data_IF_503079206887
#
_entry.id   IF_503079206887
#
_cell.length_a   1.000
_cell.length_b   1.000
_cell.length_c   1.000
_cell.angle_alpha   90.00
_cell.angle_beta   90.00
_cell.angle_gamma   90.00
#
_symmetry.space_group_name_H-M   'P 1'
#
loop_
_entity.id
_entity.type
_entity.pdbx_description
1 polymer ?
#
# COMPACT_ATOMS: atom_id res chain seq x y z
N UNK A 1 -4.06 17.88 -14.25
CA UNK A 1 -3.53 18.43 -13.16
C UNK A 1 -2.67 18.05 -12.56
N UNK A 2 -1.68 18.88 -12.26
CA UNK A 2 -0.34 19.05 -11.61
C UNK A 2 0.16 20.12 -10.62
N UNK A 3 -0.92 20.04 -9.65
CA UNK A 3 -0.54 21.40 -8.41
C UNK A 3 0.37 19.98 -7.97
N UNK A 4 1.23 20.80 -7.25
CA UNK A 4 2.15 20.12 -6.53
C UNK A 4 2.22 19.66 -5.21
N UNK A 5 1.37 20.13 -3.92
CA UNK A 5 0.33 19.69 -2.96
C UNK A 5 -0.54 18.62 -2.94
N UNK A 6 -1.32 18.58 -4.09
CA UNK A 6 -2.28 17.50 -4.52
C UNK A 6 -1.91 15.88 -3.79
N UNK A 7 -0.60 15.20 -3.99
CA UNK A 7 -0.31 13.74 -3.11
C UNK A 7 -0.05 14.27 -1.89
N UNK A 8 0.35 15.43 -1.27
CA UNK A 8 0.42 15.49 0.61
C UNK A 8 -1.30 15.61 1.05
N UNK A 9 -1.96 16.01 -0.05
CA UNK A 9 -3.60 16.84 0.37
C UNK A 9 -4.01 14.93 0.31
N UNK A 10 -3.50 13.55 -0.81
CA UNK A 10 -4.37 12.88 -1.23
C UNK A 10 -3.87 11.86 0.23
N UNK A 11 -2.27 11.57 0.46
CA UNK A 11 -1.80 10.88 1.62
C UNK A 11 -2.67 11.37 2.58
N UNK A 12 -2.89 12.77 3.10
CA UNK A 12 -3.48 12.96 3.92
C UNK A 12 -5.14 12.65 4.76
N UNK A 13 -6.10 12.46 3.48
CA UNK A 13 -7.03 12.23 3.65
C UNK A 13 -7.34 10.33 3.21
N UNK A 14 -6.70 9.79 2.49
CA UNK A 14 -6.77 8.75 2.15
C UNK A 14 -6.05 7.68 3.63
N UNK A 15 -5.23 8.38 4.13
CA UNK A 15 -4.48 7.84 5.66
C UNK A 15 -5.62 8.32 6.26
N UNK A 16 -6.90 9.21 6.86
CA UNK A 16 -7.71 9.56 7.80
C UNK A 16 -8.72 8.46 7.30
N UNK A 17 -8.88 8.14 6.10
CA UNK A 17 -9.98 7.25 5.56
C UNK A 17 -9.88 5.79 5.85
N UNK A 18 -8.36 5.45 5.88
CA UNK A 18 -7.83 4.43 5.85
C UNK A 18 -7.43 3.92 7.94
N UNK A 19 -7.65 4.61 8.67
CA UNK A 19 -7.15 5.05 10.18
C UNK A 19 -5.97 4.79 10.41
N UNK A 20 -4.94 4.91 9.94
CA UNK A 20 -3.69 4.81 9.69
C UNK A 20 -3.07 5.67 11.17
N UNK A 21 -2.68 5.11 12.06
CA UNK A 21 -2.04 5.61 13.31
C UNK A 21 -1.44 6.83 13.61
N UNK A 22 -0.86 6.72 12.32
CA UNK A 22 0.30 7.83 12.63
C UNK A 22 -0.63 9.62 12.62
N UNK A 23 -2.00 9.39 12.17
CA UNK A 23 -2.60 10.04 11.39
C UNK A 23 -3.82 10.65 12.35
N UNK A 24 -4.28 9.17 12.90
CA UNK A 24 -5.96 9.40 13.61
C UNK A 24 -5.71 8.32 15.42
N UNK A 25 -6.28 8.87 15.65
CA UNK A 25 -6.59 8.98 17.64
C UNK A 25 -5.98 7.03 17.51
N UNK A 26 -5.29 7.00 18.29
CA UNK A 26 -4.68 5.57 19.01
C UNK A 26 -5.47 4.43 19.15
N UNK A 27 -7.03 5.04 19.60
CA UNK A 27 -8.12 4.24 20.03
C UNK A 27 -9.23 4.02 18.70
N UNK A 28 -8.75 4.43 17.81
CA UNK A 28 -9.66 3.94 16.59
C UNK A 28 -8.48 3.14 15.70
N UNK A 29 -7.74 2.64 15.91
CA UNK A 29 -6.41 2.09 14.95
C UNK A 29 -7.03 0.49 14.56
N UNK A 30 -6.47 0.65 13.38
CA UNK A 30 -6.13 -1.47 12.69
C UNK A 30 -5.13 -1.94 14.74
N UNK A 31 -6.08 -3.29 14.38
CA UNK A 31 -5.44 -4.19 15.75
C UNK A 31 -4.08 -4.55 15.05
N UNK A 32 -3.13 -4.63 16.07
CA UNK A 32 -1.82 -4.96 15.86
C UNK A 32 -1.97 -6.25 14.31
N UNK A 33 -2.54 -6.82 14.22
CA UNK A 33 -2.98 -8.11 13.60
C UNK A 33 -2.95 -7.68 12.13
N UNK A 34 -3.53 -6.61 12.04
CA UNK A 34 -3.57 -5.73 10.83
C UNK A 34 -2.81 -4.67 10.49
N UNK A 35 -1.94 -4.91 8.91
CA UNK A 35 -1.33 -3.91 8.58
C UNK A 35 -1.93 -2.84 7.69
N UNK A 36 -2.09 -2.11 7.88
CA UNK A 36 -2.31 -0.97 6.66
C UNK A 36 -1.66 -0.13 6.27
N UNK A 37 -1.16 -0.29 4.97
CA UNK A 37 -0.02 0.92 4.02
C UNK A 37 -1.15 1.63 3.07
N UNK A 38 -0.72 3.18 3.40
CA UNK A 38 -1.06 4.08 2.72
C UNK A 38 -0.28 4.93 1.51
N UNK A 39 -0.86 4.87 0.40
CA UNK A 39 -0.18 5.43 -0.35
C UNK A 39 -0.44 6.34 -1.46
N UNK A 40 -0.52 7.44 -1.11
CA UNK A 40 -1.62 8.90 -1.82
C UNK A 40 -2.56 8.14 -2.32
N UNK A 41 -3.19 7.68 -3.16
CA UNK A 41 -4.81 7.03 -3.36
C UNK A 41 -4.97 5.55 -3.19
N UNK A 42 -3.50 4.55 -3.09
CA UNK A 42 -3.72 3.38 -2.91
C UNK A 42 -3.60 2.91 -1.11
N UNK A 43 -4.40 1.77 -0.95
CA UNK A 43 -4.70 0.98 0.28
C UNK A 43 -4.30 -0.21 0.20
N UNK A 44 -3.69 -0.62 0.89
CA UNK A 44 -3.01 -1.93 1.16
C UNK A 44 -3.54 -2.55 2.21
N UNK A 45 -4.31 -3.22 2.89
CA UNK A 45 -4.18 -3.81 3.91
C UNK A 45 -3.74 -5.67 3.83
N UNK A 46 -3.00 -6.07 5.19
CA UNK A 46 -2.98 -7.04 5.25
C UNK A 46 -2.72 -7.70 6.77
N UNK A 47 -3.01 -9.19 6.73
CA UNK A 47 -3.25 -9.74 8.26
C UNK A 47 -4.18 -11.11 7.95
N UNK A 48 -4.98 -11.20 8.53
CA UNK A 48 -5.12 -12.38 9.14
C UNK A 48 -6.63 -12.31 7.86
N UNK A 49 -7.10 -13.37 7.00
CA UNK A 49 -8.67 -13.62 5.92
C UNK A 49 -10.08 -12.19 6.69
N UNK A 50 -10.22 -12.84 8.37
CA UNK A 50 -11.17 -12.09 9.10
C UNK A 50 -10.71 -10.73 9.06
N UNK A 51 -9.31 -10.44 9.76
CA UNK A 51 -9.34 -9.05 10.12
C UNK A 51 -9.11 -8.28 8.85
N UNK A 52 -8.37 -8.51 7.62
CA UNK A 52 -8.48 -7.95 6.34
C UNK A 52 -9.88 -7.64 5.88
N UNK A 53 -10.95 -8.50 5.93
CA UNK A 53 -12.23 -8.09 5.27
C UNK A 53 -13.06 -7.43 6.77
N UNK A 54 -12.85 -7.87 8.08
CA UNK A 54 -13.38 -6.51 8.79
C UNK A 54 -12.60 -4.83 8.81
N UNK A 55 -11.39 -4.96 8.58
CA UNK A 55 -10.93 -3.56 8.22
C UNK A 55 -11.32 -2.98 7.31
N UNK A 56 -11.25 -3.89 5.64
CA UNK A 56 -11.74 -3.09 4.52
C UNK A 56 -13.41 -2.99 4.64
N UNK A 57 -13.75 -2.81 5.31
CA UNK A 57 -15.46 -3.02 5.41
C UNK A 57 -15.32 -1.87 6.11
N UNK A 58 -14.48 -1.62 7.29
CA UNK A 58 -14.34 -0.18 8.04
C UNK A 58 -13.99 1.03 7.14
N UNK A 59 -12.84 0.77 5.94
CA UNK A 59 -12.21 1.00 5.14
C UNK A 59 -13.67 2.21 4.64
N UNK A 60 -14.18 1.28 3.84
CA UNK A 60 -15.47 1.97 3.27
C UNK A 60 -16.83 2.67 3.75
N UNK A 61 -16.75 1.89 4.77
CA UNK A 61 -17.94 2.92 6.12
C UNK A 61 -17.52 4.20 6.10
N UNK A 62 -15.81 3.95 6.16
CA UNK A 62 -15.20 5.39 6.60
C UNK A 62 -15.54 6.44 5.16
N UNK A 63 -14.87 5.73 4.37
CA UNK A 63 -15.07 6.01 2.81
C UNK A 63 -16.49 6.85 2.34
N UNK A 64 -17.51 5.91 2.73
CA UNK A 64 -19.13 6.29 2.31
C UNK A 64 -19.49 7.44 3.08
N UNK A 65 -19.12 7.13 4.72
CA UNK A 65 -19.62 8.43 5.31
C UNK A 65 -18.69 9.40 5.29
N UNK A 66 -17.90 9.85 4.63
CA UNK A 66 -16.88 10.70 4.20
C UNK A 66 -17.48 11.61 2.72
N UNK A 67 -18.45 10.94 1.98
CA UNK A 67 -18.54 10.82 0.25
C UNK A 67 -17.11 10.83 -0.35
N UNK A 68 -16.15 10.01 -0.19
CA UNK A 68 -14.65 9.56 -0.73
C UNK A 68 -15.37 8.59 -1.50
N UNK A 69 -14.90 8.70 -3.36
CA UNK A 69 -15.84 7.59 -4.17
C UNK A 69 -14.09 6.64 -3.86
N UNK A 70 -14.33 5.32 -3.88
CA UNK A 70 -13.37 4.28 -4.05
C UNK A 70 -13.63 3.63 -5.46
N UNK A 71 -12.26 3.52 -6.35
CA UNK A 71 -12.14 2.96 -7.61
C UNK A 71 -12.84 1.57 -7.74
N UNK A 72 -13.52 1.16 -8.55
CA UNK A 72 -13.76 0.27 -8.86
C UNK A 72 -12.95 -1.31 -8.83
N UNK A 73 -11.54 -0.33 -8.99
CA UNK A 73 -10.44 -1.82 -9.12
C UNK A 73 -9.74 -2.22 -7.59
N UNK A 74 -11.25 -2.84 -7.29
CA UNK A 74 -10.34 -3.38 -5.26
C UNK A 74 -10.66 -4.78 -5.83
N UNK A 75 -9.28 -5.09 -5.06
CA UNK A 75 -8.68 -6.37 -4.72
C UNK A 75 -8.98 -7.29 -3.38
N UNK A 76 -9.88 -7.93 -3.02
CA UNK A 76 -10.18 -8.42 -1.66
C UNK A 76 -9.52 -10.02 -2.07
N UNK A 77 -8.24 -10.25 -0.23
CA UNK A 77 -8.19 -11.31 -0.45
C UNK A 77 -7.23 -12.13 -1.58
N UNK A 78 -6.71 -11.39 -2.02
CA UNK A 78 -5.49 -11.85 -3.13
C UNK A 78 -4.07 -12.26 -2.71
N UNK A 79 -3.80 -13.26 -3.25
CA UNK A 79 -2.41 -13.70 -2.56
C UNK A 79 -1.61 -13.13 -3.45
N UNK A 80 -1.84 -12.67 -4.84
CA UNK A 80 -1.02 -11.58 -5.95
C UNK A 80 -1.33 -10.67 -6.30
N UNK A 81 -0.70 -9.29 -5.99
CA UNK A 81 -0.74 -8.20 -6.45
C UNK A 81 -0.13 -7.23 -6.54
N UNK A 82 -0.69 -6.12 -7.53
CA UNK A 82 0.73 -4.80 -7.66
C UNK A 82 0.75 -3.97 -6.85
N UNK A 83 1.50 -3.24 -5.83
CA UNK A 83 0.99 -2.42 -5.07
C UNK A 83 2.52 -1.22 -5.15
N UNK A 84 1.72 -0.13 -6.01
CA UNK A 84 3.07 0.95 -5.62
C UNK A 84 3.78 0.76 -7.03
N UNK A 85 3.39 -0.36 -8.00
CA UNK A 85 4.56 -0.93 -9.30
C UNK A 85 5.32 -2.49 -8.58
N UNK A 86 5.08 -2.32 -7.36
CA UNK A 86 6.15 -3.68 -6.88
C UNK A 86 4.94 -4.52 -7.07
N UNK A 87 5.39 -5.80 -7.90
CA UNK A 87 4.33 -7.11 -7.67
C UNK A 87 4.73 -8.05 -6.04
N UNK A 88 3.78 -8.24 -5.20
CA UNK A 88 3.87 -9.37 -4.16
C UNK A 88 3.01 -10.47 -4.99
N UNK A 89 3.71 -11.91 -4.59
CA UNK A 89 3.21 -13.22 -4.76
C UNK A 89 3.48 -13.93 -3.04
N UNK A 90 2.05 -14.11 -2.43
CA UNK A 90 2.21 -14.54 -1.28
C UNK A 90 2.40 -15.93 -1.37
N UNK A 91 1.97 -16.76 -2.29
CA UNK A 91 2.17 -18.13 -2.47
C UNK A 91 3.72 -18.21 -2.63
N UNK A 92 4.46 -17.87 -3.82
CA UNK A 92 6.02 -18.32 -4.02
C UNK A 92 6.55 -17.27 -2.82
N UNK A 93 6.17 -16.47 -2.06
CA UNK A 93 6.75 -15.73 -0.80
C UNK A 93 7.95 -14.99 -1.85
N UNK A 94 7.23 -14.05 -2.91
CA UNK A 94 8.46 -13.78 -4.24
C UNK A 94 8.03 -11.97 -3.84
N UNK A 95 8.51 -11.30 -4.08
CA UNK A 95 8.81 -9.72 -4.80
C UNK A 95 9.26 -9.70 -5.55
N UNK A 96 8.86 -8.78 -7.06
CA UNK A 96 9.19 -8.45 -7.75
C UNK A 96 9.00 -7.35 -8.13
N UNK A 97 9.81 -6.70 -9.02
CA UNK A 97 9.00 -4.90 -9.38
C UNK A 97 8.16 -5.53 -11.20
N UNK A 98 7.27 -4.57 -10.60
CA UNK A 98 6.08 -4.80 -12.16
C UNK A 98 7.19 -4.53 -13.51
N UNK A 99 6.87 -4.78 -14.52
CA UNK A 99 7.41 -4.92 -15.72
C UNK A 99 7.11 -3.21 -15.96
N UNK A 100 6.12 -2.79 -15.64
CA UNK A 100 5.85 -1.15 -16.32
C UNK A 100 7.15 -0.33 -15.29
N UNK A 101 7.11 -0.79 -13.91
CA UNK A 101 7.97 0.10 -13.37
C UNK A 101 9.66 -0.36 -14.12
N UNK A 102 9.50 -1.33 -14.27
CA UNK A 102 11.52 -1.65 -15.07
C UNK A 102 11.53 -0.85 -16.08
N UNK A 103 10.44 -0.61 -17.18
CA UNK A 103 10.35 0.11 -18.00
C UNK A 103 10.55 1.40 -17.75
N UNK A 104 9.69 1.98 -16.78
CA UNK A 104 9.68 3.47 -16.44
C UNK A 104 11.17 4.00 -16.38
N UNK A 105 11.46 2.60 -14.97
CA UNK A 105 13.11 3.12 -14.52
C UNK A 105 14.35 2.95 -15.17
N UNK A 106 14.45 1.92 -16.27
CA UNK A 106 15.17 2.31 -17.24
C UNK A 106 15.41 3.22 -18.09
N UNK A 107 14.43 4.12 -18.61
CA UNK A 107 14.18 5.44 -19.15
C UNK A 107 14.89 6.24 -18.06
N UNK A 108 14.80 5.86 -16.71
CA UNK A 108 15.58 7.23 -15.77
C UNK A 108 16.59 6.71 -14.92
N UNK A 109 17.21 5.70 -15.09
CA UNK A 109 18.67 5.44 -14.55
C UNK A 109 18.93 4.94 -13.20
N UNK A 110 17.78 4.23 -12.43
CA UNK A 110 17.63 4.16 -11.26
C UNK A 110 18.04 3.13 -10.82
N UNK A 111 18.69 2.58 -9.49
CA UNK A 111 19.40 1.37 -8.98
C UNK A 111 18.16 0.95 -8.08
N UNK A 112 17.85 -0.26 -7.96
CA UNK A 112 17.69 -0.80 -6.98
C UNK A 112 18.30 -1.89 -5.88
N UNK A 113 17.46 -2.18 -5.03
CA UNK A 113 17.98 -3.28 -3.94
C UNK A 113 17.14 -4.05 -3.62
N UNK A 114 17.26 -5.39 -4.02
CA UNK A 114 16.31 -6.26 -2.46
C UNK A 114 16.63 -6.53 -1.68
N UNK A 115 16.32 -6.59 -0.65
CA UNK A 115 16.78 -6.59 0.52
C UNK A 115 15.92 -7.89 1.47
N UNK A 116 16.70 -9.08 1.77
CA UNK A 116 16.30 -10.33 2.14
C UNK A 116 16.13 -9.66 4.26
N UNK A 117 15.36 -9.74 5.04
CA UNK A 117 15.61 -9.88 6.09
C UNK A 117 14.91 -10.92 7.10
N UNK A 118 15.18 -10.82 8.05
CA UNK A 118 14.83 -11.84 9.19
C UNK A 118 13.41 -12.03 9.60
N UNK A 119 12.26 -11.38 8.73
CA UNK A 119 10.74 -11.53 8.83
C UNK A 119 10.12 -11.57 7.27
N UNK A 120 10.70 -11.21 6.21
CA UNK A 120 10.04 -10.92 5.24
C UNK A 120 10.52 -10.85 3.78
N UNK A 121 10.58 -10.79 2.86
CA UNK A 121 10.85 -10.31 1.89
C UNK A 121 10.84 -8.79 1.53
N UNK A 122 11.40 -8.32 0.95
CA UNK A 122 11.18 -6.68 0.84
C UNK A 122 11.78 -5.80 -0.54
N UNK A 123 11.80 -4.88 -0.61
CA UNK A 123 12.49 -4.34 -1.93
C UNK A 123 12.68 -2.87 -0.96
N UNK A 124 13.58 -2.14 -1.13
CA UNK A 124 13.87 -0.94 -0.90
C UNK A 124 14.36 -0.23 -2.26
N UNK A 125 13.56 0.90 -2.76
CA UNK A 125 13.28 1.18 -3.78
C UNK A 125 14.35 2.95 -3.77
N UNK A 126 15.22 3.07 -4.38
CA UNK A 126 15.84 4.18 -3.63
C UNK A 126 15.92 4.87 -5.57
N UNK A 127 15.36 5.27 -5.94
CA UNK A 127 15.43 5.82 -7.76
C UNK A 127 16.28 7.01 -7.34
N UNK A 128 17.51 7.08 -7.58
CA UNK A 128 17.98 8.73 -7.84
C UNK A 128 17.22 9.62 -8.82
N UNK A 129 17.12 10.82 -8.87
CA UNK A 129 17.00 11.84 -9.51
C UNK A 129 15.05 12.31 -9.06
N UNK A 130 14.25 11.52 -8.84
CA UNK A 130 12.66 12.21 -8.47
C UNK A 130 12.52 11.75 -6.83
N UNK A 131 12.60 12.97 -6.25
CA UNK A 131 11.87 13.08 -4.96
C UNK A 131 10.66 11.61 -4.61
N UNK A 132 10.79 10.91 -4.34
CA UNK A 132 9.86 9.61 -4.20
C UNK A 132 10.22 8.94 -2.54
N UNK A 133 9.59 9.56 -1.88
CA UNK A 133 10.17 9.52 -0.18
C UNK A 133 10.93 8.08 -0.13
N UNK A 134 11.90 7.98 1.00
CA UNK A 134 12.44 7.07 1.61
C UNK A 134 11.41 6.11 2.34
N UNK A 135 10.65 5.23 1.42
CA UNK A 135 9.39 4.40 2.18
C UNK A 135 10.24 2.99 1.98
N UNK A 136 10.01 2.21 3.38
CA UNK A 136 10.55 0.88 2.97
C UNK A 136 8.75 0.13 2.74
N UNK A 137 8.96 -0.94 1.91
CA UNK A 137 7.66 -1.38 1.61
C UNK A 137 8.02 -2.88 2.23
N UNK A 138 7.21 -3.17 2.81
CA UNK A 138 7.52 -4.59 3.79
C UNK A 138 6.88 -5.36 3.20
N UNK A 139 7.38 -6.91 2.72
CA UNK A 139 6.05 -7.87 2.49
C UNK A 139 6.07 -8.70 4.24
N UNK A 140 4.53 -8.34 3.83
CA UNK A 140 4.27 -8.83 5.66
C UNK A 140 3.80 -10.36 4.66
N UNK A 141 3.67 -11.21 5.70
CA UNK A 141 3.35 -12.72 5.28
C UNK A 141 2.10 -12.53 6.33
N UNK A 142 0.82 -11.99 5.50
CA UNK A 142 -0.67 -12.11 5.38
C UNK A 142 -0.98 -13.22 5.00
N UNK A 143 -2.24 -13.73 5.22
CA UNK A 143 -2.86 -14.68 4.70
C UNK A 143 -3.69 -14.67 3.61
N UNK A 144 -4.06 -13.09 3.79
CA UNK A 144 -5.07 -12.55 2.88
C UNK A 144 -4.23 -11.02 2.63
N UNK A 145 -4.79 -10.76 1.31
CA UNK A 145 -4.20 -8.87 1.30
C UNK A 145 -5.30 -8.30 0.35
N UNK A 146 -6.06 -7.14 0.92
CA UNK A 146 -7.00 -6.22 0.25
C UNK A 146 -6.44 -4.64 -0.61
N UNK A 147 -6.23 -4.50 -1.49
CA UNK A 147 -5.83 -3.54 -2.29
C UNK A 147 -7.36 -2.32 -2.41
N UNK A 148 -7.22 -1.30 -2.28
CA UNK A 148 -8.40 -0.25 -2.30
C UNK A 148 -7.51 0.76 -3.07
N UNK A 149 -8.26 1.23 -3.93
CA UNK A 149 -7.85 2.96 -5.01
C UNK A 149 -8.90 3.75 -4.81
N UNK A 150 -8.64 4.82 -4.21
CA UNK A 150 -9.33 5.86 -4.44
C UNK A 150 -9.75 6.73 -5.18
#
# INVERSE_FOLDING_TARGET
MGYKAIPEILQIITSAIAVVTTVVHRLWAASPLVRVDVWIDDIRITGSKSGATLWEAQVLRNADGRRATMGEDRESGVTHYTFLWVQFDHTRQAVSLSERFVRSACHAGAQFFKHRGGGGYGVTLLVCGCYFGNRQLRFHQGSATTIIRT
#
